data_IF_376153024267
#
_entry.id   IF_376153024267
#
_cell.length_a   1.000
_cell.length_b   1.000
_cell.length_c   1.000
_cell.angle_alpha   90.00
_cell.angle_beta   90.00
_cell.angle_gamma   90.00
#
_symmetry.space_group_name_H-M   'P 1'
#
loop_
_entity.id
_entity.type
_entity.pdbx_description
1 polymer ?
#
# COMPACT_ATOMS: atom_id res chain seq x y z
N UNK A 1 13.35 5.81 14.40
CA UNK A 1 14.39 5.01 13.79
C UNK A 1 15.20 3.92 15.00
N UNK A 2 15.68 4.76 15.99
CA UNK A 2 16.48 4.04 17.17
C UNK A 2 15.84 3.40 17.65
N UNK A 3 14.72 3.38 18.31
CA UNK A 3 14.05 1.99 18.88
C UNK A 3 13.46 0.72 18.16
N UNK A 4 13.18 1.28 16.37
CA UNK A 4 13.46 0.13 16.07
C UNK A 4 15.03 -0.53 15.70
N UNK A 5 15.87 0.09 15.60
CA UNK A 5 17.08 -0.75 15.58
C UNK A 5 17.39 -1.56 16.45
N UNK A 6 17.08 -0.80 17.77
CA UNK A 6 17.48 -1.28 18.97
C UNK A 6 16.88 -2.85 19.02
N UNK A 7 15.48 -2.50 18.92
CA UNK A 7 14.44 -4.12 19.25
C UNK A 7 14.71 -4.88 18.11
N UNK A 8 15.54 -4.58 16.69
CA UNK A 8 16.10 -5.58 15.98
C UNK A 8 17.05 -6.39 16.14
N UNK A 9 17.84 -5.91 17.50
CA UNK A 9 19.23 -6.56 17.72
C UNK A 9 19.27 -8.21 17.95
N UNK A 10 19.77 -9.12 17.36
CA UNK A 10 20.07 -10.33 17.70
C UNK A 10 20.63 -10.64 19.37
N UNK A 11 21.10 -10.31 20.09
CA UNK A 11 21.65 -10.14 21.41
C UNK A 11 20.65 -8.95 22.07
N UNK A 12 19.63 -9.83 22.86
CA UNK A 12 19.06 -9.22 23.83
C UNK A 12 19.73 -8.43 25.12
N UNK A 13 21.10 -8.62 24.98
CA UNK A 13 21.73 -8.13 26.36
C UNK A 13 22.04 -6.85 25.79
N UNK A 14 22.67 -6.55 24.31
CA UNK A 14 22.75 -5.19 23.80
C UNK A 14 21.68 -4.37 23.56
N UNK A 15 20.27 -4.70 24.05
CA UNK A 15 18.78 -4.67 23.40
C UNK A 15 18.55 -3.98 25.27
N UNK A 16 18.94 -4.40 25.97
CA UNK A 16 19.04 -4.62 27.57
C UNK A 16 19.80 -2.94 28.24
N UNK A 17 20.88 -2.65 27.27
CA UNK A 17 21.40 -1.76 27.80
C UNK A 17 20.94 -0.27 27.12
N UNK A 18 19.77 -0.58 26.38
CA UNK A 18 19.24 0.85 25.74
C UNK A 18 17.89 1.17 26.67
N UNK A 19 17.88 2.50 26.76
CA UNK A 19 16.74 2.83 27.68
C UNK A 19 15.21 3.07 26.94
N UNK A 20 14.59 1.67 26.30
CA UNK A 20 13.71 1.45 25.87
C UNK A 20 12.00 1.87 26.96
N UNK A 21 11.54 2.26 26.32
CA UNK A 21 9.97 2.34 27.14
C UNK A 21 8.95 1.58 26.24
N UNK A 22 8.20 1.27 26.81
CA UNK A 22 6.35 0.92 25.85
C UNK A 22 5.53 1.68 26.43
N UNK A 23 4.79 2.34 25.54
CA UNK A 23 2.88 2.88 25.84
C UNK A 23 2.15 1.84 24.96
N UNK A 24 1.05 1.30 25.97
CA UNK A 24 0.41 0.69 24.95
C UNK A 24 -1.12 1.58 25.13
N UNK A 25 -1.36 1.28 23.60
CA UNK A 25 -2.52 1.85 23.36
C UNK A 25 -3.82 1.68 23.06
N UNK A 26 -3.95 -0.46 22.87
CA UNK A 26 -4.98 -1.04 22.66
C UNK A 26 -4.53 -2.92 23.29
N UNK A 27 -5.76 -3.15 23.44
CA UNK A 27 -5.77 -4.83 24.06
C UNK A 27 -6.65 -5.09 22.92
N UNK A 28 -6.08 -6.77 22.27
CA UNK A 28 -6.48 -7.37 21.40
C UNK A 28 -6.75 -8.36 22.46
N UNK A 29 -7.82 -9.04 22.04
CA UNK A 29 -8.26 -10.67 22.65
C UNK A 29 -9.87 -10.79 22.51
N UNK A 30 -10.23 -12.00 22.66
CA UNK A 30 -11.52 -12.75 22.72
C UNK A 30 -12.23 -12.22 24.47
N UNK A 31 -13.44 -11.87 24.68
CA UNK A 31 -14.21 -12.03 26.01
C UNK A 31 -13.20 -10.54 26.69
N UNK A 32 -12.65 -9.69 26.54
CA UNK A 32 -11.95 -8.68 27.16
C UNK A 32 -12.75 -8.29 28.94
N UNK A 33 -14.37 -7.98 28.02
CA UNK A 33 -14.81 -7.73 29.08
C UNK A 33 -14.83 -5.95 29.03
N UNK A 34 -14.13 -5.29 27.88
CA UNK A 34 -14.17 -4.30 27.79
C UNK A 34 -14.84 -3.32 26.67
N UNK A 35 -15.84 -2.54 26.80
CA UNK A 35 -16.71 -1.66 25.80
C UNK A 35 -16.33 -0.77 24.98
N UNK A 36 -15.16 -0.02 25.58
CA UNK A 36 -14.53 1.76 24.73
C UNK A 36 -13.10 1.47 25.25
N UNK A 37 -12.64 2.23 23.94
CA UNK A 37 -11.43 2.65 23.82
C UNK A 37 -10.82 3.41 25.25
N UNK A 38 -11.38 4.21 26.14
CA UNK A 38 -11.06 4.73 27.13
C UNK A 38 -10.84 3.53 28.52
N UNK A 39 -11.75 2.83 28.70
CA UNK A 39 -12.06 1.97 29.91
C UNK A 39 -10.82 0.93 28.85
N UNK A 40 -10.46 0.77 27.77
CA UNK A 40 -9.04 -0.13 27.74
C UNK A 40 -7.54 0.44 28.21
N UNK A 41 -7.43 1.84 28.19
CA UNK A 41 -6.68 2.32 28.22
C UNK A 41 -6.15 2.36 30.12
N UNK A 42 -7.65 2.50 31.29
CA UNK A 42 -7.58 2.22 32.30
C UNK A 42 -7.65 1.04 32.73
N UNK A 43 -7.83 0.07 32.00
CA UNK A 43 -7.49 -1.61 32.39
C UNK A 43 -6.28 -1.79 32.24
N UNK A 44 -5.91 -1.64 31.01
CA UNK A 44 -3.83 -1.82 30.86
C UNK A 44 -3.28 -0.91 32.06
N UNK A 45 -3.60 0.32 32.31
CA UNK A 45 -2.99 0.74 33.78
C UNK A 45 -3.12 0.07 35.02
N UNK A 46 -3.99 -0.66 35.41
CA UNK A 46 -4.72 -1.59 36.33
C UNK A 46 -3.89 -2.49 36.72
N UNK A 47 -3.59 -3.46 35.25
CA UNK A 47 -2.93 -4.08 35.06
C UNK A 47 -1.30 -4.04 35.25
N UNK A 48 -0.68 -2.66 35.42
CA UNK A 48 0.57 -2.26 35.64
C UNK A 48 1.20 -1.91 34.46
N UNK A 49 0.32 -2.24 33.24
CA UNK A 49 1.08 -2.48 31.71
C UNK A 49 1.29 -0.23 31.60
N UNK A 50 2.22 0.59 31.37
CA UNK A 50 2.70 2.01 31.05
C UNK A 50 1.63 2.15 29.70
N UNK A 51 0.83 3.33 30.20
CA UNK A 51 -0.18 3.80 29.26
C UNK A 51 -0.25 5.42 29.41
N UNK A 52 0.02 5.93 28.16
CA UNK A 52 -0.37 7.54 28.21
C UNK A 52 -0.89 7.94 29.32
N UNK A 53 -0.48 8.98 30.18
CA UNK A 53 -1.57 9.94 30.94
C UNK A 53 -2.06 10.62 30.49
N UNK A 54 -1.81 11.51 29.30
CA UNK A 54 -1.83 12.73 28.82
C UNK A 54 -3.33 12.34 27.77
N UNK A 55 -4.05 11.17 27.67
CA UNK A 55 -4.81 10.86 27.10
C UNK A 55 -6.30 11.42 27.47
N UNK A 56 -7.12 11.73 26.89
CA UNK A 56 -8.26 12.40 27.29
C UNK A 56 -9.86 11.66 26.58
N UNK A 57 -10.76 12.07 27.33
CA UNK A 57 -12.10 11.59 26.55
C UNK A 57 -12.55 12.64 26.37
N UNK A 58 -13.07 13.39 24.90
CA UNK A 58 -13.45 14.36 24.32
C UNK A 58 -14.78 13.58 24.45
N UNK A 59 -15.59 14.39 24.74
CA UNK A 59 -17.28 14.36 24.16
C UNK A 59 -18.01 15.31 23.15
N UNK A 60 -17.16 16.28 22.49
CA UNK A 60 -17.30 17.20 21.48
C UNK A 60 -16.24 17.59 20.58
N UNK A 61 -16.31 17.73 19.62
CA UNK A 61 -15.16 17.88 18.48
C UNK A 61 -14.33 19.59 18.90
N UNK A 62 -15.12 20.21 19.72
CA UNK A 62 -14.03 21.61 20.00
C UNK A 62 -13.51 20.74 21.19
N UNK A 63 -13.73 20.02 22.01
CA UNK A 63 -12.81 19.44 22.97
C UNK A 63 -11.82 18.74 22.48
N UNK A 64 -11.69 18.39 21.33
CA UNK A 64 -10.68 17.47 20.26
C UNK A 64 -9.47 18.61 19.71
N UNK A 65 -10.36 19.45 19.07
CA UNK A 65 -9.20 20.50 18.76
C UNK A 65 -8.77 21.55 20.34
N UNK A 66 -9.41 21.53 21.28
CA UNK A 66 -8.69 22.21 22.33
C UNK A 66 -7.00 21.73 23.01
N UNK A 67 -7.77 19.87 22.55
CA UNK A 67 -6.54 19.33 23.18
C UNK A 67 -5.60 19.16 22.21
N UNK A 68 -5.63 19.24 20.70
CA UNK A 68 -4.79 19.27 19.87
C UNK A 68 -3.97 20.66 19.97
N UNK A 69 -4.40 21.69 19.87
CA UNK A 69 -3.71 23.18 19.82
C UNK A 69 -3.12 23.10 21.31
N UNK A 70 -3.02 22.92 22.34
CA UNK A 70 -2.68 22.97 23.63
C UNK A 70 -1.58 21.52 23.54
N UNK A 71 -1.37 20.30 23.25
CA UNK A 71 -0.14 19.51 22.43
C UNK A 71 0.53 19.97 21.52
N UNK A 72 0.39 20.79 20.47
CA UNK A 72 0.97 21.43 19.50
C UNK A 72 2.09 22.26 20.04
N UNK A 73 2.20 22.82 21.04
CA UNK A 73 2.52 23.73 21.90
C UNK A 73 3.63 22.82 23.02
N UNK A 74 3.08 22.51 23.85
CA UNK A 74 3.22 21.39 24.88
C UNK A 74 3.78 20.45 25.04
N UNK A 75 4.02 19.89 23.45
CA UNK A 75 4.66 18.38 23.19
C UNK A 75 5.90 18.28 23.62
N UNK A 76 6.87 19.44 23.60
CA UNK A 76 8.03 19.73 24.15
C UNK A 76 8.47 18.99 25.33
N UNK A 77 7.49 19.38 26.42
CA UNK A 77 7.35 19.03 27.84
C UNK A 77 7.53 17.37 27.59
N UNK A 78 7.02 16.60 27.11
CA UNK A 78 7.11 15.11 26.93
C UNK A 78 8.03 14.40 27.14
N UNK A 79 8.39 12.99 28.22
CA UNK A 79 9.55 12.67 28.24
C UNK A 79 9.55 11.78 26.61
N UNK A 80 9.06 12.44 25.59
CA UNK A 80 8.80 11.31 24.37
C UNK A 80 8.83 12.42 23.30
N UNK A 81 9.38 11.94 22.10
CA UNK A 81 9.16 12.72 20.94
C UNK A 81 7.12 12.35 20.10
N UNK A 82 6.91 13.33 19.97
CA UNK A 82 5.58 12.73 19.32
C UNK A 82 5.23 13.67 18.58
N UNK A 83 4.47 13.04 16.92
CA UNK A 83 4.05 13.89 15.75
C UNK A 83 2.51 14.54 15.52
N UNK A 84 1.50 13.74 16.31
CA UNK A 84 0.48 14.28 16.41
C UNK A 84 -0.20 13.88 17.44
N UNK A 85 -1.72 13.96 17.25
CA UNK A 85 -2.70 13.17 18.30
C UNK A 85 -3.02 11.97 17.35
N UNK A 86 -3.34 10.85 18.09
CA UNK A 86 -4.69 10.03 17.70
C UNK A 86 -6.14 10.19 18.08
N UNK A 87 -6.78 10.49 17.32
CA UNK A 87 -8.64 10.80 17.17
C UNK A 87 -9.01 9.24 17.29
N UNK A 88 -9.71 8.62 18.42
CA UNK A 88 -10.49 7.23 17.87
C UNK A 88 -11.69 7.32 18.33
N UNK A 89 -12.99 7.14 17.84
CA UNK A 89 -14.20 6.60 18.25
C UNK A 89 -14.11 5.70 19.37
N UNK A 90 -14.79 6.15 20.65
CA UNK A 90 -14.50 5.71 21.98
C UNK A 90 -15.05 4.50 22.32
N UNK A 91 -16.49 4.19 21.41
CA UNK A 91 -16.89 2.81 21.40
C UNK A 91 -16.71 1.93 20.64
N UNK A 92 -16.08 0.51 21.10
CA UNK A 92 -15.60 -0.24 20.69
C UNK A 92 -16.75 -1.07 19.61
N UNK A 93 -18.07 -0.88 19.72
CA UNK A 93 -19.33 -1.54 19.07
C UNK A 93 -19.19 -0.12 17.92
N UNK A 94 -19.01 0.69 18.02
CA UNK A 94 -18.94 1.49 16.68
C UNK A 94 -17.62 1.58 15.70
N UNK A 95 -16.57 1.23 16.32
CA UNK A 95 -15.15 0.70 15.41
C UNK A 95 -15.15 -0.72 14.73
N UNK A 96 -16.22 -1.57 15.09
CA UNK A 96 -16.42 -2.84 15.12
C UNK A 96 -17.05 -2.23 13.47
N UNK A 97 -18.57 -1.42 13.93
CA UNK A 97 -19.40 -0.89 12.78
C UNK A 97 -18.54 -0.04 11.02
N UNK A 98 -17.94 0.77 11.94
CA UNK A 98 -17.04 1.53 11.11
C UNK A 98 -16.65 0.52 10.15
N UNK A 99 -15.58 -0.28 10.94
CA UNK A 99 -14.54 -0.95 10.25
C UNK A 99 -13.26 -0.63 9.20
N UNK A 100 -13.00 -0.91 8.52
CA UNK A 100 -11.34 -0.80 8.08
C UNK A 100 -11.44 -0.59 6.44
N UNK A 101 -10.56 0.20 5.70
CA UNK A 101 -10.66 0.18 4.38
C UNK A 101 -9.15 -0.96 4.48
N UNK A 102 -8.59 -1.30 2.75
CA UNK A 102 -7.65 -2.09 2.91
C UNK A 102 -6.16 -1.91 3.85
N UNK A 103 -6.02 -0.74 4.13
CA UNK A 103 -5.02 -0.31 5.09
C UNK A 103 -5.11 0.14 6.12
N UNK A 104 -6.20 1.30 6.47
CA UNK A 104 -6.45 1.94 7.75
C UNK A 104 -8.18 1.95 8.43
N UNK A 105 -8.10 1.92 9.76
CA UNK A 105 -9.38 1.71 10.41
C UNK A 105 -9.99 3.00 10.16
N UNK A 106 -11.44 2.57 9.47
CA UNK A 106 -12.39 4.07 9.82
C UNK A 106 -12.93 5.39 10.52
N UNK A 107 -12.37 4.43 12.04
CA UNK A 107 -12.82 5.18 13.34
C UNK A 107 -11.99 5.77 13.86
N UNK A 108 -10.30 5.87 13.24
CA UNK A 108 -9.62 6.56 13.94
C UNK A 108 -8.64 7.13 13.30
N UNK A 109 -8.26 8.27 13.06
CA UNK A 109 -7.36 9.20 12.26
C UNK A 109 -6.37 9.66 13.22
N UNK A 110 -5.13 9.68 12.50
CA UNK A 110 -3.78 10.58 13.33
C UNK A 110 -4.15 12.08 12.80
N UNK A 111 -3.96 13.05 13.09
CA UNK A 111 -3.95 14.42 13.51
C UNK A 111 -2.41 14.76 13.48
N UNK A 112 -1.75 15.39 12.82
CA UNK A 112 -0.54 15.45 12.64
C UNK A 112 0.13 16.44 12.80
N UNK A 113 0.89 17.11 13.68
CA UNK A 113 1.03 18.74 14.07
C UNK A 113 1.67 19.19 13.05
N UNK A 114 2.14 20.85 12.87
CA UNK A 114 2.27 21.60 11.78
C UNK A 114 3.81 20.92 11.59
N UNK A 115 4.05 20.49 9.97
CA UNK A 115 5.79 20.08 10.35
C UNK A 115 6.85 21.15 10.56
N UNK A 116 7.73 20.74 10.63
CA UNK A 116 9.09 21.83 10.98
C UNK A 116 9.32 22.25 9.40
N UNK A 117 9.67 23.37 9.18
CA UNK A 117 10.14 23.79 8.19
C UNK A 117 11.75 24.48 8.28
N UNK A 118 12.55 24.26 7.44
CA UNK A 118 13.87 24.94 7.35
C UNK A 118 14.10 25.13 6.13
N UNK A 119 15.12 26.54 6.15
CA UNK A 119 15.42 26.80 4.75
C UNK A 119 16.97 26.00 4.26
N UNK A 120 16.98 25.77 3.49
CA UNK A 120 18.24 25.14 2.72
C UNK A 120 18.36 25.71 1.05
N UNK A 121 19.52 25.84 0.41
CA UNK A 121 20.06 25.70 -0.97
C UNK A 121 19.85 24.42 -1.35
N UNK A 122 19.14 25.11 -2.94
CA UNK A 122 19.39 24.25 -3.95
C UNK A 122 19.87 24.40 -4.42
N UNK A 123 20.45 23.05 -4.81
CA UNK A 123 21.78 22.58 -5.54
C UNK A 123 21.87 22.46 -7.29
N UNK A 124 20.89 21.21 -7.28
CA UNK A 124 20.82 21.41 -8.59
C UNK A 124 19.14 19.82 -8.28
N UNK A 125 18.35 20.16 -9.69
CA UNK A 125 17.57 19.24 -10.00
C UNK A 125 17.66 18.12 -10.69
N UNK A 126 17.45 17.15 -10.31
CA UNK A 126 17.72 15.71 -11.08
C UNK A 126 16.23 14.60 -11.05
N UNK A 127 16.32 14.59 -12.30
CA UNK A 127 15.06 13.74 -12.72
C UNK A 127 14.95 12.13 -12.70
N UNK A 128 14.43 11.53 -11.55
CA UNK A 128 13.86 10.21 -11.47
C UNK A 128 13.32 9.65 -12.67
N UNK A 129 13.22 8.39 -12.76
CA UNK A 129 12.58 7.62 -13.89
C UNK A 129 11.62 6.21 -12.77
N UNK A 130 10.54 6.58 -12.48
CA UNK A 130 9.89 5.71 -11.89
C UNK A 130 9.60 4.24 -12.43
N UNK A 131 8.97 3.42 -12.34
CA UNK A 131 9.00 1.65 -13.01
C UNK A 131 7.73 1.67 -14.00
N UNK A 132 7.04 2.99 -13.84
CA UNK A 132 5.71 3.40 -14.59
C UNK A 132 6.17 4.38 -16.10
N UNK A 133 7.39 4.64 -15.80
CA UNK A 133 8.07 5.18 -16.91
C UNK A 133 7.69 7.15 -16.13
N UNK A 134 7.29 7.33 -15.37
CA UNK A 134 6.70 8.49 -14.61
C UNK A 134 8.02 9.31 -13.91
N UNK A 135 8.59 10.17 -14.56
CA UNK A 135 9.62 11.44 -14.55
C UNK A 135 9.16 12.29 -13.01
N UNK A 136 10.16 11.80 -11.79
CA UNK A 136 10.14 12.70 -10.58
C UNK A 136 11.31 13.30 -10.86
N UNK A 137 10.75 14.70 -10.86
CA UNK A 137 12.18 15.74 -10.62
C UNK A 137 11.99 16.24 -8.60
N UNK A 138 13.75 15.54 -8.37
CA UNK A 138 14.66 15.74 -7.19
C UNK A 138 15.34 17.37 -6.63
N UNK A 139 15.36 17.59 -5.76
CA UNK A 139 15.73 18.59 -5.67
C UNK A 139 16.92 17.87 -4.42
N UNK A 140 18.09 18.06 -4.78
CA UNK A 140 19.24 17.97 -4.42
C UNK A 140 20.01 19.12 -3.77
N UNK A 141 19.54 19.18 -2.44
CA UNK A 141 19.73 20.46 -1.56
C UNK A 141 21.47 20.04 -0.58
N UNK A 142 21.69 21.47 -0.20
CA UNK A 142 22.71 21.64 0.38
C UNK A 142 22.21 21.19 2.18
N UNK A 143 23.21 19.84 2.74
CA UNK A 143 22.28 19.34 3.63
C UNK A 143 22.17 20.17 5.04
N UNK A 144 20.78 19.83 5.63
CA UNK A 144 20.01 20.78 6.47
C UNK A 144 19.67 19.82 7.56
N UNK A 145 19.63 19.83 9.16
CA UNK A 145 19.26 19.09 9.88
C UNK A 145 17.37 19.51 9.88
N UNK A 146 16.97 18.18 9.98
CA UNK A 146 14.91 18.90 9.63
C UNK A 146 14.50 17.65 10.20
N UNK A 147 13.75 17.39 11.85
CA UNK A 147 12.97 16.72 12.38
C UNK A 147 13.99 15.49 13.03
N UNK A 148 15.43 15.77 13.27
CA UNK A 148 16.01 14.72 13.77
C UNK A 148 17.09 14.04 12.94
N UNK A 149 16.65 14.53 11.29
CA UNK A 149 17.61 13.51 10.47
C UNK A 149 18.33 14.45 9.24
N UNK A 150 19.54 14.71 8.84
CA UNK A 150 19.83 15.55 7.63
C UNK A 150 19.23 15.02 6.31
N UNK A 151 18.61 15.93 6.32
CA UNK A 151 17.78 15.87 4.56
C UNK A 151 18.91 16.85 3.52
N UNK A 152 19.10 15.48 2.34
CA UNK A 152 20.27 16.01 1.29
C UNK A 152 19.51 16.18 -0.18
N UNK A 153 18.15 15.60 -0.04
CA UNK A 153 17.45 15.04 -0.99
C UNK A 153 15.42 15.78 -0.35
N UNK A 154 14.53 16.05 -1.76
CA UNK A 154 13.67 16.78 -1.30
C UNK A 154 12.86 16.52 -2.77
N UNK A 155 11.53 15.93 -2.79
CA UNK A 155 11.09 15.87 -3.71
C UNK A 155 9.95 17.19 -4.38
N UNK A 156 9.73 17.25 -5.13
CA UNK A 156 9.70 18.80 -6.51
C UNK A 156 8.12 18.32 -6.66
N UNK A 157 7.49 17.09 -6.51
CA UNK A 157 6.11 16.50 -7.02
C UNK A 157 6.36 16.22 -8.66
N UNK A 158 5.83 17.33 -9.36
CA UNK A 158 6.38 17.44 -10.86
C UNK A 158 6.24 18.54 -11.33
N UNK A 159 6.33 19.03 -12.30
CA UNK A 159 7.14 20.01 -13.25
C UNK A 159 5.71 21.37 -13.18
N UNK A 160 4.46 21.00 -13.19
CA UNK A 160 3.73 21.90 -12.57
C UNK A 160 3.45 22.88 -10.96
N UNK A 161 4.63 21.33 -10.11
CA UNK A 161 4.37 22.13 -8.54
C UNK A 161 5.71 23.15 -8.73
N UNK A 162 6.88 22.83 -9.88
CA UNK A 162 7.75 23.94 -10.06
C UNK A 162 7.76 24.87 -10.70
N UNK A 163 6.97 24.95 -11.59
CA UNK A 163 6.45 26.20 -12.12
C UNK A 163 5.50 27.22 -11.22
N UNK A 164 4.58 26.45 -10.64
CA UNK A 164 3.80 27.11 -9.57
C UNK A 164 4.50 28.01 -8.70
N UNK A 165 5.66 27.11 -8.02
CA UNK A 165 6.37 27.91 -6.64
C UNK A 165 7.51 28.71 -7.67
N UNK A 166 7.64 28.49 -8.85
CA UNK A 166 8.94 29.54 -9.72
C UNK A 166 10.32 29.00 -9.07
N UNK A 167 10.41 27.44 -8.57
CA UNK A 167 11.50 27.08 -8.07
C UNK A 167 12.88 26.97 -8.67
N UNK A 168 14.19 27.49 -8.85
CA UNK A 168 15.15 27.46 -9.45
C UNK A 168 16.27 27.17 -8.76
N UNK A 169 17.57 26.17 -9.71
CA UNK A 169 18.62 26.09 -9.20
C UNK A 169 19.44 27.03 -8.66
N UNK A 170 20.23 27.10 -7.10
CA UNK A 170 20.69 28.11 -6.65
C UNK A 170 19.59 28.86 -5.42
N UNK A 171 18.51 29.00 -5.61
CA UNK A 171 17.38 29.07 -4.29
C UNK A 171 17.63 28.95 -3.05
N UNK A 172 17.41 29.96 -2.12
CA UNK A 172 17.36 29.44 -0.79
C UNK A 172 15.88 28.68 -0.68
N UNK A 173 14.79 27.44 -0.38
CA UNK A 173 13.97 26.74 -0.31
C UNK A 173 13.77 26.43 0.63
N UNK A 174 12.30 26.32 1.10
CA UNK A 174 12.05 25.76 2.44
C UNK A 174 11.64 24.77 2.54
N UNK A 175 11.98 23.46 3.33
CA UNK A 175 11.97 22.13 3.03
C UNK A 175 10.82 21.46 4.21
N UNK A 176 10.18 21.12 4.07
CA UNK A 176 9.36 20.14 5.08
C UNK A 176 8.77 19.19 4.83
N UNK A 177 9.31 18.30 5.99
CA UNK A 177 8.72 16.53 5.74
C UNK A 177 7.12 16.30 6.28
N UNK A 178 6.97 16.09 4.62
CA UNK A 178 5.84 15.47 4.67
C UNK A 178 5.18 14.34 5.37
N UNK A 179 4.21 14.20 6.28
CA UNK A 179 3.98 12.78 7.20
C UNK A 179 5.51 12.40 8.15
N UNK A 180 6.24 13.46 8.38
CA UNK A 180 7.44 13.41 9.08
C UNK A 180 8.62 12.57 8.67
N UNK A 181 8.57 11.67 7.41
CA UNK A 181 9.31 11.03 7.01
C UNK A 181 9.55 11.74 5.18
N UNK A 182 8.54 12.16 4.09
CA UNK A 182 9.11 12.34 3.28
C UNK A 182 9.47 13.84 2.91
N UNK A 183 10.65 14.15 2.97
CA UNK A 183 10.86 15.93 2.40
C UNK A 183 10.83 16.30 1.18
N UNK A 184 9.53 17.25 1.15
CA UNK A 184 9.24 18.13 -0.28
C UNK A 184 9.98 19.31 0.08
N UNK A 185 9.75 20.25 -1.23
CA UNK A 185 9.87 21.56 -0.83
C UNK A 185 8.46 22.43 -1.00
N UNK A 186 8.50 23.43 -0.43
CA UNK A 186 7.26 24.33 -0.05
C UNK A 186 7.13 25.34 -0.79
N UNK A 187 7.96 26.41 -0.64
CA UNK A 187 8.40 27.46 -1.32
C UNK A 187 9.35 27.96 -0.84
N UNK A 188 9.60 29.31 -2.00
CA UNK A 188 11.46 29.78 -1.89
C UNK A 188 10.84 31.23 -1.74
N UNK A 189 12.80 31.37 -0.92
CA UNK A 189 12.65 32.49 -0.26
C UNK A 189 13.39 33.71 -1.37
N UNK A 190 12.25 34.22 -1.74
CA UNK A 190 12.51 35.15 -2.88
C UNK A 190 13.46 36.11 -2.49
N UNK A 191 13.40 36.64 -1.18
CA UNK A 191 14.49 37.91 -0.43
C UNK A 191 15.86 37.79 -1.15
N UNK A 192 16.27 36.39 -1.37
CA UNK A 192 17.82 35.22 -1.64
C UNK A 192 18.00 35.09 -2.60
N UNK A 193 17.13 36.03 -3.65
CA UNK A 193 17.29 35.05 -5.30
C UNK A 193 18.36 35.96 -5.77
N UNK A 194 19.25 35.18 -6.43
CA UNK A 194 20.02 35.98 -6.88
C UNK A 194 19.43 36.50 -8.13
N UNK A 195 19.67 37.83 -8.85
CA UNK A 195 19.38 38.48 -9.95
C UNK A 195 19.48 37.93 -11.22
N UNK A 196 20.58 37.05 -11.45
CA UNK A 196 20.87 36.25 -12.30
C UNK A 196 20.38 34.56 -12.77
N UNK A 197 19.44 34.50 -11.81
CA UNK A 197 18.80 33.10 -11.56
C UNK A 197 18.12 32.56 -13.15
N UNK A 198 18.10 32.00 -13.71
CA UNK A 198 17.30 31.27 -14.72
C UNK A 198 16.33 30.58 -14.31
N UNK A 199 15.33 30.81 -14.84
CA UNK A 199 14.08 29.76 -14.73
C UNK A 199 14.04 28.39 -15.35
N UNK A 200 13.96 27.12 -13.89
CA UNK A 200 14.19 26.10 -14.43
C UNK A 200 13.66 25.26 -15.42
N UNK A 201 14.07 24.92 -16.33
CA UNK A 201 13.53 24.31 -17.73
C UNK A 201 13.22 22.50 -17.49
N UNK A 202 12.18 22.24 -17.66
CA UNK A 202 11.76 20.76 -17.39
C UNK A 202 12.16 20.07 -18.24
N UNK A 203 12.95 18.39 -18.24
CA UNK A 203 13.67 17.95 -18.90
C UNK A 203 12.34 17.39 -20.70
N UNK A 204 13.39 17.71 -21.86
CA UNK A 204 12.31 17.28 -22.48
C UNK A 204 12.56 15.79 -23.13
N UNK A 205 13.49 14.94 -22.71
CA UNK A 205 14.34 13.44 -22.94
C UNK A 205 13.95 12.66 -21.88
N UNK A 206 14.03 11.43 -21.66
CA UNK A 206 13.92 10.43 -20.78
C UNK A 206 16.05 10.39 -20.39
N UNK A 207 16.30 10.81 -19.06
CA UNK A 207 17.15 10.40 -18.52
C UNK A 207 17.92 9.23 -18.41
N UNK A 208 17.20 8.19 -18.54
CA UNK A 208 17.92 7.02 -18.71
C UNK A 208 17.76 6.51 -20.34
N UNK A 209 17.30 6.69 -20.74
CA UNK A 209 17.38 5.99 -22.48
C UNK A 209 17.07 7.04 -23.64
N UNK A 210 16.90 8.03 -23.08
CA UNK A 210 17.10 9.83 -24.63
C UNK A 210 15.78 9.18 -25.10
N UNK A 211 14.52 8.58 -24.71
CA UNK A 211 13.45 8.83 -24.94
C UNK A 211 12.59 10.08 -24.83
N UNK A 212 12.13 10.63 -25.91
CA UNK A 212 11.32 11.69 -25.96
C UNK A 212 9.99 11.59 -24.83
N UNK A 213 9.97 12.72 -23.66
CA UNK A 213 8.69 12.49 -22.46
C UNK A 213 7.71 12.86 -23.24
N UNK A 214 6.73 12.42 -22.34
CA UNK A 214 5.66 12.69 -23.30
C UNK A 214 4.27 12.90 -22.12
N UNK A 215 3.68 13.81 -21.76
CA UNK A 215 2.27 14.29 -21.00
C UNK A 215 1.49 14.50 -21.63
N UNK A 216 0.52 13.54 -21.34
CA UNK A 216 -0.87 13.66 -21.89
C UNK A 216 -1.73 14.95 -20.88
N UNK A 217 -2.69 15.31 -21.88
CA UNK A 217 -3.87 16.41 -21.39
C UNK A 217 -4.17 15.53 -19.80
N UNK A 218 -4.54 16.55 -18.84
CA UNK A 218 -4.58 16.15 -17.80
C UNK A 218 -3.78 15.47 -17.02
N UNK A 219 -2.17 14.75 -17.26
CA UNK A 219 -1.15 14.10 -16.36
C UNK A 219 -1.07 15.41 -15.85
N UNK A 220 -0.66 14.95 -14.23
CA UNK A 220 0.39 15.66 -13.77
C UNK A 220 2.11 15.60 -14.14
N UNK A 221 1.94 14.85 -14.42
CA UNK A 221 3.49 13.90 -14.51
C UNK A 221 4.26 13.92 -16.30
N UNK A 222 5.00 14.36 -16.37
CA UNK A 222 5.98 13.62 -17.82
C UNK A 222 6.23 11.96 -17.92
N UNK A 223 6.23 11.40 -18.60
CA UNK A 223 6.36 9.88 -18.63
C UNK A 223 7.22 9.72 -19.92
N UNK A 224 8.26 8.34 -19.59
CA UNK A 224 8.87 7.94 -20.44
C UNK A 224 8.46 7.21 -21.10
N UNK A 225 8.00 6.72 -22.58
CA UNK A 225 6.91 5.80 -23.38
C UNK A 225 7.66 4.56 -23.72
N UNK A 226 9.10 4.47 -23.81
CA UNK A 226 9.84 3.08 -23.68
C UNK A 226 9.96 2.31 -22.85
N UNK A 227 8.28 1.55 -22.78
CA UNK A 227 8.38 0.88 -21.49
C UNK A 227 9.14 -0.51 -21.92
N UNK A 228 9.46 -1.13 -22.70
CA UNK A 228 10.14 -2.33 -22.79
C UNK A 228 11.92 -2.27 -23.61
N UNK A 229 12.07 -0.86 -23.97
CA UNK A 229 13.68 -0.77 -23.61
C UNK A 229 14.08 0.07 -22.50
N UNK A 230 13.41 0.82 -21.65
CA UNK A 230 13.93 1.72 -20.68
C UNK A 230 14.87 0.75 -19.60
N UNK A 231 15.86 1.28 -19.15
CA UNK A 231 16.67 0.26 -18.50
C UNK A 231 15.99 0.29 -17.09
N UNK A 232 15.77 1.47 -16.44
CA UNK A 232 14.77 1.78 -15.23
C UNK A 232 13.56 0.66 -15.37
N UNK A 233 12.69 1.11 -16.28
CA UNK A 233 11.50 0.21 -16.12
C UNK A 233 11.37 -1.29 -16.31
N UNK A 234 12.66 -1.48 -17.38
CA UNK A 234 12.63 -2.91 -16.58
C UNK A 234 13.45 -3.31 -15.77
N UNK A 235 14.08 -2.95 -15.12
CA UNK A 235 14.97 -3.48 -13.68
C UNK A 235 13.86 -2.87 -12.70
N UNK A 236 12.99 -1.96 -12.68
CA UNK A 236 11.60 -1.37 -11.76
C UNK A 236 10.76 -2.73 -11.77
N UNK A 237 10.15 -3.07 -12.98
CA UNK A 237 9.10 -4.57 -13.10
C UNK A 237 10.00 -5.65 -12.68
N UNK A 238 11.13 -6.03 -12.65
CA UNK A 238 11.90 -7.10 -12.24
C UNK A 238 11.34 -7.01 -10.75
N UNK A 239 11.47 -5.95 -9.98
CA UNK A 239 12.01 -5.16 -8.58
C UNK A 239 10.58 -5.60 -8.11
N UNK A 240 8.79 -5.28 -8.55
CA UNK A 240 7.82 -5.47 -8.70
C UNK A 240 7.42 -6.84 -8.67
N UNK A 241 7.91 -7.97 -9.67
CA UNK A 241 7.77 -8.97 -9.58
C UNK A 241 8.24 -9.44 -8.39
N UNK A 242 9.16 -9.50 -8.18
CA UNK A 242 10.49 -10.03 -6.65
C UNK A 242 9.67 -9.73 -5.36
N UNK A 243 9.17 -8.55 -5.50
CA UNK A 243 8.42 -7.61 -3.94
C UNK A 243 7.81 -8.85 -3.33
N UNK A 244 7.84 -8.66 -2.01
CA UNK A 244 6.97 -8.99 -0.91
C UNK A 244 5.11 -10.10 -1.05
N UNK A 245 5.04 -8.54 -1.80
CA UNK A 245 3.44 -8.56 -2.36
C UNK A 245 2.68 -9.65 -3.50
N UNK A 246 4.18 -9.42 -4.38
CA UNK A 246 4.49 -10.73 -5.51
C UNK A 246 4.51 -11.42 -5.56
N UNK A 247 5.59 -12.21 -6.06
CA UNK A 247 6.68 -13.31 -6.15
C UNK A 247 7.04 -13.68 -4.53
N UNK A 248 7.41 -12.75 -3.86
CA UNK A 248 7.88 -13.23 -2.14
C UNK A 248 9.85 -13.97 -2.69
N UNK A 249 10.08 -13.22 -3.24
CA UNK A 249 11.28 -13.94 -4.05
C UNK A 249 12.70 -13.66 -2.71
N UNK A 250 12.73 -14.61 -1.75
CA UNK A 250 13.74 -14.08 -0.90
C UNK A 250 15.17 -14.31 -1.28
N UNK A 251 15.94 -13.52 -1.11
CA UNK A 251 17.67 -13.54 -1.38
C UNK A 251 17.63 -12.54 -2.66
N UNK A 252 16.62 -11.91 -3.16
CA UNK A 252 16.52 -11.27 -4.24
C UNK A 252 16.49 -9.49 -3.76
N UNK A 253 17.42 -8.71 -3.64
CA UNK A 253 17.50 -7.17 -3.77
C UNK A 253 17.28 -6.76 -5.07
N UNK A 254 16.83 -5.39 -5.01
CA UNK A 254 16.52 -4.02 -6.09
C UNK A 254 18.03 -3.86 -6.53
N UNK A 255 19.18 -3.41 -5.99
CA UNK A 255 20.42 -3.28 -6.29
C UNK A 255 21.16 -5.07 -6.93
N UNK A 256 20.41 -6.18 -6.63
CA UNK A 256 20.87 -7.12 -7.09
C UNK A 256 20.41 -7.29 -8.74
N UNK A 257 18.91 -7.03 -9.03
CA UNK A 257 18.30 -6.66 -9.94
C UNK A 257 18.73 -6.12 -10.51
N UNK A 258 19.32 -4.94 -10.40
CA UNK A 258 20.34 -3.72 -11.58
C UNK A 258 21.50 -4.77 -11.84
N UNK A 259 22.52 -4.99 -11.02
CA UNK A 259 23.63 -5.62 -11.19
C UNK A 259 23.30 -7.03 -12.22
N UNK A 260 22.41 -7.71 -11.98
CA UNK A 260 22.14 -8.58 -13.20
C UNK A 260 21.70 -8.34 -14.67
N UNK A 261 20.77 -7.07 -14.37
CA UNK A 261 20.59 -6.43 -15.61
C UNK A 261 21.68 -6.13 -16.31
N UNK A 262 22.54 -5.17 -15.57
CA UNK A 262 23.94 -4.36 -15.89
C UNK A 262 24.92 -5.54 -17.04
N UNK A 263 25.15 -6.16 -16.23
CA UNK A 263 25.72 -7.24 -16.71
C UNK A 263 25.51 -8.46 -17.67
N UNK A 264 23.47 -7.63 -18.23
CA UNK A 264 23.37 -8.96 -19.63
C UNK A 264 22.98 -10.14 -18.82
N UNK A 265 22.50 -10.59 -17.56
CA UNK A 265 22.14 -11.95 -17.27
C UNK A 265 20.50 -12.11 -17.44
N UNK A 266 19.62 -10.74 -17.19
CA UNK A 266 18.92 -10.90 -17.05
C UNK A 266 17.92 -9.70 -18.27
N UNK A 267 17.20 -9.74 -19.00
CA UNK A 267 15.91 -8.61 -19.47
C UNK A 267 14.15 -8.83 -19.32
N UNK A 268 14.19 -9.52 -18.92
CA UNK A 268 12.79 -9.53 -18.06
C UNK A 268 12.66 -10.79 -16.56
N UNK A 269 11.36 -10.21 -16.51
CA UNK A 269 11.56 -11.41 -15.07
C UNK A 269 11.16 -12.81 -14.73
N UNK A 270 10.95 -13.27 -16.14
CA UNK A 270 10.94 -15.03 -16.35
C UNK A 270 12.63 -14.95 -16.84
N UNK A 271 13.49 -14.14 -17.29
CA UNK A 271 14.88 -14.70 -17.42
C UNK A 271 15.74 -15.66 -15.81
N UNK A 272 14.63 -14.82 -15.15
CA UNK A 272 15.35 -15.46 -13.34
C UNK A 272 15.47 -16.44 -13.18
N UNK A 273 14.44 -17.30 -13.86
CA UNK A 273 14.20 -18.85 -13.42
C UNK A 273 15.10 -19.89 -14.52
N UNK A 274 16.13 -19.14 -15.53
CA UNK A 274 17.30 -19.85 -15.97
C UNK A 274 18.52 -19.44 -15.54
N UNK A 275 18.34 -18.64 -14.47
CA UNK A 275 19.65 -18.23 -13.63
C UNK A 275 20.14 -19.07 -13.12
N UNK A 276 21.83 -19.59 -13.51
CA UNK A 276 22.49 -20.91 -12.63
C UNK A 276 23.41 -19.99 -11.61
N UNK A 277 23.66 -20.98 -10.15
CA UNK A 277 24.58 -20.67 -9.66
C UNK A 277 26.24 -19.71 -10.37
N UNK A 278 26.65 -20.52 -11.20
CA UNK A 278 27.53 -20.25 -11.43
C UNK A 278 27.77 -19.19 -12.56
N UNK A 279 26.43 -18.58 -12.97
CA UNK A 279 26.67 -17.35 -13.52
C UNK A 279 26.17 -16.16 -12.89
N UNK A 280 26.21 -16.54 -11.22
CA UNK A 280 25.90 -15.25 -10.57
C UNK A 280 26.81 -15.19 -9.39
N UNK A 281 27.46 -16.17 -8.73
CA UNK A 281 28.84 -16.45 -8.12
C UNK A 281 30.26 -15.24 -8.48
N UNK A 282 30.17 -15.15 -10.00
CA UNK A 282 31.67 -14.41 -10.93
C UNK A 282 31.06 -12.67 -10.35
N UNK A 283 29.77 -12.23 -9.90
CA UNK A 283 29.82 -10.64 -9.75
C UNK A 283 30.00 -10.09 -8.52
N UNK A 284 30.01 -8.91 -8.94
CA UNK A 284 30.71 -8.45 -7.35
C UNK A 284 29.84 -8.07 -6.32
N UNK A 285 29.83 -8.35 -5.18
CA UNK A 285 29.20 -8.62 -3.89
C UNK A 285 28.07 -9.74 -3.96
N UNK A 286 28.68 -10.96 -4.88
CA UNK A 286 27.51 -11.82 -4.64
C UNK A 286 28.87 -13.19 -4.03
N UNK A 287 28.40 -13.57 -2.48
CA UNK A 287 28.42 -14.73 -1.97
C UNK A 287 28.16 -15.82 -2.44
N UNK A 288 28.86 -17.00 -2.49
CA UNK A 288 28.02 -18.39 -2.90
C UNK A 288 27.02 -18.81 -2.30
N UNK A 289 26.84 -18.20 -0.84
CA UNK A 289 25.24 -18.27 -0.53
C UNK A 289 24.26 -17.74 -0.63
N UNK A 290 25.30 -16.38 -1.35
CA UNK A 290 23.64 -15.29 -1.88
C UNK A 290 23.39 -15.65 -3.38
N UNK A 291 23.95 -16.54 -3.68
CA UNK A 291 23.62 -16.88 -4.90
C UNK A 291 22.61 -18.00 -5.11
N UNK A 292 23.34 -18.95 -3.86
CA UNK A 292 22.26 -20.27 -3.58
C UNK A 292 21.39 -19.80 -3.04
N UNK A 293 20.97 -18.66 -1.99
CA UNK A 293 19.55 -18.41 -1.78
C UNK A 293 18.64 -17.59 -2.97
N UNK A 294 19.36 -16.93 -3.68
CA UNK A 294 18.68 -15.86 -5.01
C UNK A 294 17.82 -17.31 -5.46
N UNK A 295 18.28 -18.51 -5.98
CA UNK A 295 18.11 -19.78 -7.19
C UNK A 295 17.28 -20.22 -6.32
N UNK A 296 17.71 -20.39 -4.84
CA UNK A 296 16.64 -21.27 -4.04
C UNK A 296 15.46 -20.05 -4.34
N UNK A 297 15.34 -19.04 -3.72
CA UNK A 297 13.98 -18.44 -3.54
C UNK A 297 13.49 -18.37 -4.92
N UNK A 298 13.98 -18.17 -6.45
CA UNK A 298 13.39 -17.92 -7.25
C UNK A 298 12.80 -19.71 -7.34
N UNK A 299 13.07 -20.50 -7.43
CA UNK A 299 12.71 -22.00 -7.24
C UNK A 299 11.31 -22.11 -6.46
N UNK A 300 11.34 -21.72 -5.31
CA UNK A 300 10.43 -21.69 -4.36
C UNK A 300 9.62 -20.73 -4.60
N UNK A 301 9.49 -19.13 -5.27
CA UNK A 301 8.35 -18.93 -6.02
C UNK A 301 7.21 -19.69 -6.76
N UNK A 302 7.76 -20.91 -7.57
CA UNK A 302 6.86 -21.33 -8.17
C UNK A 302 5.72 -21.90 -7.67
N UNK A 303 5.33 -21.82 -6.30
CA UNK A 303 4.13 -22.19 -5.78
C UNK A 303 3.55 -21.18 -5.03
N UNK A 304 3.61 -19.76 -5.46
CA UNK A 304 3.22 -18.38 -5.46
C UNK A 304 1.48 -18.51 -5.73
N UNK A 305 0.30 -18.58 -5.19
CA UNK A 305 -0.91 -18.20 -5.50
C UNK A 305 -1.24 -17.32 -6.96
N UNK A 306 -2.24 -18.04 -8.17
CA UNK A 306 -1.98 -17.26 -9.16
C UNK A 306 -2.58 -16.07 -9.27
N UNK A 307 -3.31 -15.44 -8.12
CA UNK A 307 -4.01 -13.80 -7.70
C UNK A 307 -2.69 -13.33 -7.53
N UNK A 308 -1.11 -13.26 -6.88
CA UNK A 308 -0.34 -13.14 -6.47
C UNK A 308 0.97 -13.05 -7.65
N UNK A 309 0.65 -13.81 -8.84
CA UNK A 309 1.37 -14.26 -10.03
C UNK A 309 0.83 -13.04 -11.21
N UNK A 310 -0.49 -13.00 -11.38
CA UNK A 310 -1.46 -12.01 -11.76
C UNK A 310 -1.02 -10.64 -11.28
N UNK A 311 -0.89 -10.39 -10.01
CA UNK A 311 -0.71 -9.20 -9.54
C UNK A 311 1.11 -8.62 -10.23
N UNK A 312 1.69 -9.76 -10.00
CA UNK A 312 3.57 -9.80 -10.45
C UNK A 312 4.03 -8.95 -11.50
N UNK A 313 3.01 -9.77 -12.47
CA UNK A 313 2.79 -9.41 -14.20
C UNK A 313 3.05 -7.79 -14.21
N UNK A 314 2.22 -7.00 -13.39
CA UNK A 314 2.52 -5.92 -13.59
C UNK A 314 1.78 -4.56 -14.86
N UNK A 315 0.84 -5.58 -14.38
CA UNK A 315 -0.48 -4.47 -15.62
C UNK A 315 -0.54 -3.54 -15.46
N UNK A 316 -0.97 -2.50 -16.05
CA UNK A 316 -1.21 -0.95 -15.52
C UNK A 316 -2.53 -0.91 -14.86
N UNK A 317 -2.49 -0.14 -13.69
CA UNK A 317 -3.22 0.15 -13.36
C UNK A 317 -3.94 -1.43 -12.35
N UNK A 318 -3.85 -2.34 -12.65
CA UNK A 318 -3.99 -3.66 -12.22
C UNK A 318 -3.14 -4.01 -10.29
N UNK A 319 -3.39 -3.21 -9.52
CA UNK A 319 -3.18 -3.10 -8.23
C UNK A 319 -3.73 -4.85 -7.82
N UNK A 320 -2.93 -5.01 -6.49
CA UNK A 320 -3.21 -6.41 -5.53
C UNK A 320 -4.66 -6.83 -5.75
N UNK A 321 -5.84 -5.68 -5.33
CA UNK A 321 -7.39 -6.28 -5.61
C UNK A 321 -7.44 -6.34 -6.35
N UNK A 322 -7.53 -5.68 -7.28
CA UNK A 322 -8.01 -5.75 -8.71
C UNK A 322 -7.09 -7.35 -9.61
N UNK A 323 -6.09 -7.64 -9.36
CA UNK A 323 -5.78 -8.97 -9.40
C UNK A 323 -6.35 -10.26 -9.05
N UNK A 324 -6.64 -10.08 -7.84
CA UNK A 324 -7.36 -11.00 -6.99
C UNK A 324 -8.72 -10.88 -7.35
N UNK A 325 -9.69 -9.71 -8.06
CA UNK A 325 -10.41 -10.12 -8.61
C UNK A 325 -10.98 -10.85 -10.24
N UNK A 326 -9.81 -10.02 -11.13
CA UNK A 326 -9.89 -10.70 -11.73
C UNK A 326 -9.39 -12.50 -11.75
N UNK A 327 -8.40 -12.72 -10.96
CA UNK A 327 -7.90 -14.21 -10.61
C UNK A 327 -9.38 -14.86 -10.49
N UNK A 328 -10.36 -14.52 -9.22
CA UNK A 328 -11.64 -15.06 -9.04
C UNK A 328 -12.71 -15.17 -10.08
N UNK A 329 -12.75 -14.23 -10.96
CA UNK A 329 -13.37 -14.01 -12.42
C UNK A 329 -13.55 -15.05 -12.84
N UNK A 330 -12.08 -15.16 -13.71
CA UNK A 330 -11.38 -15.73 -14.90
C UNK A 330 -10.67 -17.00 -14.54
N UNK A 331 -10.70 -17.43 -13.29
CA UNK A 331 -9.90 -18.48 -12.64
C UNK A 331 -8.22 -18.93 -12.88
N UNK A 332 -8.13 -18.89 -14.99
CA UNK A 332 -7.07 -18.99 -15.07
C UNK A 332 -6.42 -18.06 -16.27
N UNK A 333 -5.66 -17.84 -16.33
CA UNK A 333 -4.70 -16.66 -17.36
C UNK A 333 -5.35 -16.90 -18.76
N UNK A 334 -5.66 -17.78 -19.54
CA UNK A 334 -6.04 -18.19 -20.88
C UNK A 334 -7.39 -17.94 -20.92
N UNK A 335 -8.05 -17.65 -19.93
CA UNK A 335 -9.63 -17.06 -19.96
C UNK A 335 -9.45 -15.79 -19.90
N UNK A 336 -8.65 -15.07 -19.41
CA UNK A 336 -8.19 -13.75 -19.16
C UNK A 336 -7.34 -13.27 -20.47
N UNK A 337 -6.38 -14.01 -20.99
CA UNK A 337 -6.38 -13.51 -22.42
C UNK A 337 -7.14 -13.78 -22.99
N UNK A 338 -8.21 -13.78 -23.28
CA UNK A 338 -9.50 -14.26 -24.32
C UNK A 338 -10.81 -13.48 -23.90
N UNK A 339 -10.63 -12.82 -22.56
CA UNK A 339 -11.91 -11.66 -22.31
C UNK A 339 -11.84 -10.51 -23.28
N UNK A 340 -13.46 -10.42 -23.45
CA UNK A 340 -13.23 -9.04 -24.23
C UNK A 340 -13.23 -7.44 -23.27
N UNK A 341 -13.28 -6.57 -23.21
CA UNK A 341 -13.18 -5.50 -22.88
C UNK A 341 -14.52 -5.41 -22.12
N UNK A 342 -15.78 -5.48 -22.69
CA UNK A 342 -17.06 -5.71 -21.88
C UNK A 342 -16.99 -6.68 -20.88
N UNK A 343 -16.27 -7.95 -20.98
CA UNK A 343 -16.46 -9.03 -19.93
C UNK A 343 -15.49 -8.22 -18.84
N UNK A 344 -14.27 -7.44 -18.57
CA UNK A 344 -13.33 -7.28 -18.01
C UNK A 344 -14.12 -6.19 -17.28
N UNK A 345 -15.17 -5.16 -17.98
CA UNK A 345 -15.53 -4.45 -17.40
C UNK A 345 -17.16 -4.62 -16.04
N UNK A 346 -17.53 -5.96 -16.57
CA UNK A 346 -18.76 -6.60 -16.06
C UNK A 346 -18.29 -7.04 -14.18
N UNK A 347 -16.56 -7.54 -14.23
CA UNK A 347 -16.34 -7.89 -12.89
C UNK A 347 -16.10 -6.00 -12.07
N UNK A 348 -16.46 -6.45 -11.16
CA UNK A 348 -16.41 -5.45 -9.62
C UNK A 348 -15.27 -4.60 -9.90
N UNK A 349 -15.58 -3.17 -9.44
CA UNK A 349 -14.36 -2.50 -9.41
C UNK A 349 -13.83 -2.51 -11.23
N UNK A 350 -13.55 -3.24 -11.98
CA UNK A 350 -12.86 -3.06 -13.07
C UNK A 350 -14.04 -1.76 -13.84
N UNK A 351 -12.98 -0.73 -13.98
CA UNK A 351 -13.87 0.46 -15.39
C UNK A 351 -12.58 0.28 -16.52
N UNK A 352 -13.16 1.13 -17.30
CA UNK A 352 -12.78 1.15 -18.79
C UNK A 352 -11.29 1.25 -19.03
N UNK A 353 -10.38 1.96 -18.66
CA UNK A 353 -9.05 2.11 -18.08
C UNK A 353 -8.33 0.91 -17.77
N UNK A 354 -8.86 0.24 -17.06
CA UNK A 354 -8.35 -1.27 -16.55
C UNK A 354 -8.38 -2.04 -17.47
N UNK A 355 -9.30 -2.53 -17.80
CA UNK A 355 -10.08 -2.76 -19.19
C UNK A 355 -9.05 -2.80 -20.27
N UNK A 356 -8.90 -1.66 -20.91
CA UNK A 356 -8.06 -1.67 -21.93
C UNK A 356 -6.82 -1.88 -21.05
N UNK A 357 -6.03 -1.73 -20.50
CA UNK A 357 -4.74 -1.89 -20.13
C UNK A 357 -4.80 -3.59 -20.12
N UNK A 358 -5.67 -4.55 -19.88
CA UNK A 358 -5.19 -5.50 -19.47
C UNK A 358 -5.13 -6.26 -20.95
N UNK A 359 -6.13 -5.60 -21.96
CA UNK A 359 -6.19 -6.22 -23.54
C UNK A 359 -4.53 -5.81 -23.99
N UNK A 360 -4.54 -4.03 -23.90
CA UNK A 360 -3.18 -3.80 -24.28
C UNK A 360 -1.90 -5.06 -24.01
N UNK A 361 -1.98 -5.23 -22.65
CA UNK A 361 -0.89 -6.38 -22.19
C UNK A 361 -1.10 -7.54 -22.39
N UNK A 362 -2.08 -8.25 -22.83
CA UNK A 362 -2.73 -9.51 -23.61
C UNK A 362 -1.79 -9.77 -25.55
N UNK A 363 -2.56 -8.09 -26.00
CA UNK A 363 -2.07 -8.12 -27.23
C UNK A 363 -0.13 -7.96 -27.29
N UNK A 364 0.40 -7.86 -26.53
CA UNK A 364 1.73 -7.44 -26.98
C UNK A 364 2.88 -8.88 -26.55
N UNK A 365 3.30 -9.49 -27.84
CA UNK A 365 3.91 -10.89 -28.03
C UNK A 365 4.96 -10.33 -27.04
N UNK A 366 5.87 -9.30 -26.50
CA UNK A 366 7.04 -10.01 -25.56
C UNK A 366 5.87 -10.63 -24.09
N UNK A 367 5.03 -9.97 -23.85
CA UNK A 367 4.38 -10.34 -22.78
C UNK A 367 3.60 -11.75 -22.78
N UNK A 368 3.26 -12.04 -23.88
CA UNK A 368 2.81 -12.96 -24.38
C UNK A 368 3.91 -14.09 -24.67
N UNK A 369 5.10 -14.23 -25.03
CA UNK A 369 6.28 -15.14 -24.43
C UNK A 369 7.01 -14.75 -22.98
N UNK A 370 6.68 -13.66 -22.03
CA UNK A 370 7.02 -13.93 -20.97
C UNK A 370 6.13 -14.73 -20.04
N UNK A 371 4.64 -14.48 -20.08
CA UNK A 371 3.67 -15.62 -19.64
C UNK A 371 4.12 -17.06 -20.35
N UNK A 372 4.49 -17.72 -21.51
CA UNK A 372 4.23 -18.85 -22.04
C UNK A 372 5.74 -19.43 -21.16
N UNK A 373 6.65 -18.73 -21.15
CA UNK A 373 8.23 -18.78 -20.42
C UNK A 373 8.03 -19.51 -18.79
N UNK A 374 7.31 -18.34 -18.31
CA UNK A 374 6.94 -18.50 -16.57
C UNK A 374 5.84 -19.84 -16.81
N UNK A 375 5.44 -20.56 -17.21
CA UNK A 375 4.31 -21.09 -17.47
C UNK A 375 5.03 -22.71 -17.19
N UNK A 376 6.12 -23.09 -18.56
CA UNK A 376 7.06 -23.67 -19.01
C UNK A 376 7.94 -24.22 -17.62
N UNK A 377 8.15 -22.99 -16.56
CA UNK A 377 9.22 -23.02 -15.18
C UNK A 377 8.08 -23.61 -14.32
N UNK A 378 6.87 -24.15 -14.30
CA UNK A 378 5.50 -24.41 -13.53
C UNK A 378 4.99 -23.10 -12.42
N UNK A 379 4.98 -21.79 -12.96
CA UNK A 379 4.27 -20.91 -11.96
C UNK A 379 2.50 -21.56 -11.98
N UNK A 380 2.30 -20.98 -10.79
CA UNK A 380 0.32 -20.92 -10.60
C UNK A 380 -0.28 -20.04 -11.85
N UNK A 381 -0.50 -20.27 -12.76
CA UNK A 381 -1.67 -19.08 -13.88
C UNK A 381 -3.01 -20.00 -13.36
N UNK A 382 -3.49 -20.71 -12.43
CA UNK A 382 -4.72 -21.13 -12.51
C UNK A 382 -4.98 -21.25 -10.77
N UNK A 383 -6.17 -20.73 -10.43
CA UNK A 383 -6.72 -20.87 -9.04
C UNK A 383 -6.50 -22.37 -8.55
N UNK A 384 -6.39 -22.32 -7.23
CA UNK A 384 -6.07 -24.02 -6.72
C UNK A 384 -7.20 -24.81 -6.38
N UNK A 385 -7.46 -25.87 -7.47
CA UNK A 385 -8.30 -26.93 -7.25
C UNK A 385 -9.52 -26.28 -5.46
N UNK A 386 -8.55 -26.51 -4.67
CA UNK A 386 -9.04 -26.05 -3.38
C UNK A 386 -10.10 -24.81 -2.83
N UNK A 387 -8.96 -23.64 -4.06
CA UNK A 387 -9.90 -22.79 -4.14
C UNK A 387 -11.32 -22.69 -4.85
N UNK A 388 -11.09 -23.26 -6.09
CA UNK A 388 -12.13 -23.54 -6.90
C UNK A 388 -13.10 -24.51 -6.33
N UNK A 389 -12.91 -25.74 -5.13
CA UNK A 389 -14.24 -26.77 -5.13
C UNK A 389 -15.10 -25.62 -3.71
N UNK A 390 -14.34 -24.80 -2.71
CA UNK A 390 -14.75 -23.87 -2.04
C UNK A 390 -15.60 -22.82 -2.61
N UNK A 391 -15.61 -22.69 -3.73
CA UNK A 391 -16.16 -21.39 -4.24
C UNK A 391 -17.63 -22.25 -5.47
N UNK A 392 -18.65 -21.49 -4.72
CA UNK A 392 -20.15 -22.07 -5.71
C UNK A 392 -20.60 -20.29 -6.19
N UNK A 393 -21.31 -20.41 -6.81
CA UNK A 393 -22.62 -19.82 -7.26
C UNK A 393 -23.85 -19.59 -6.92
N UNK A 394 -24.30 -20.04 -5.32
CA UNK A 394 -25.50 -20.23 -4.70
C UNK A 394 -26.08 -18.92 -4.36
N UNK A 395 -25.65 -17.97 -3.78
CA UNK A 395 -25.38 -16.91 -3.60
C UNK A 395 -25.05 -15.66 -4.77
N UNK A 396 -25.17 -15.65 -6.31
CA UNK A 396 -24.81 -15.00 -7.08
C UNK A 396 -25.76 -14.14 -7.49
N UNK A 397 -25.80 -13.34 -7.39
CA UNK A 397 -26.51 -11.77 -7.85
C UNK A 397 -26.72 -10.87 -6.47
N UNK A 398 -27.25 -11.82 -5.26
CA UNK A 398 -27.36 -11.08 -4.04
C UNK A 398 -26.35 -10.13 -3.66
N UNK A 399 -27.05 -9.46 -2.61
CA UNK A 399 -26.06 -8.39 -1.88
C UNK A 399 -26.07 -8.61 -0.30
N UNK A 400 -25.04 -8.70 0.77
CA UNK A 400 -25.61 -9.31 2.11
C UNK A 400 -24.80 -7.98 2.79
N UNK A 401 -25.61 -6.91 4.12
CA UNK A 401 -24.88 -6.23 4.55
C UNK A 401 -24.69 -7.10 5.92
N UNK A 402 -23.46 -7.43 6.13
CA UNK A 402 -23.33 -8.11 7.46
C UNK A 402 -23.21 -7.23 9.35
N UNK A 403 -23.90 -7.31 10.24
CA UNK A 403 -24.08 -6.47 11.20
C UNK A 403 -24.30 -7.40 12.43
N UNK A 404 -24.21 -6.51 13.37
CA UNK A 404 -23.83 -7.41 15.18
C UNK A 404 -22.55 -8.01 15.67
N UNK A 405 -22.93 -8.87 16.30
CA UNK A 405 -21.70 -9.78 17.32
C UNK A 405 -22.29 -10.98 16.82
N UNK A 406 -21.06 -11.82 16.44
CA UNK A 406 -21.26 -13.07 16.34
C UNK A 406 -20.46 -14.00 16.96
N UNK A 407 -21.11 -15.02 17.38
CA UNK A 407 -20.52 -16.16 18.15
C UNK A 407 -19.78 -17.53 17.56
N UNK A 408 -20.13 -17.78 16.35
CA UNK A 408 -19.65 -19.13 16.11
C UNK A 408 -18.56 -19.04 15.21
N UNK A 409 -18.72 -17.62 14.28
CA UNK A 409 -17.71 -16.87 12.97
C UNK A 409 -17.92 -15.91 12.87
N UNK A 410 -16.68 -15.34 12.70
CA UNK A 410 -15.79 -14.02 12.92
C UNK A 410 -17.09 -13.21 11.62
N UNK A 411 -16.88 -12.14 12.07
CA UNK A 411 -17.68 -11.00 10.71
C UNK A 411 -16.89 -11.34 9.56
N UNK A 412 -15.39 -11.38 9.82
CA UNK A 412 -14.67 -11.60 8.59
C UNK A 412 -14.92 -12.96 7.59
N UNK A 413 -14.92 -13.96 8.29
CA UNK A 413 -15.47 -14.95 7.36
C UNK A 413 -16.63 -14.72 7.09
N UNK A 414 -17.76 -14.83 8.04
CA UNK A 414 -18.78 -14.77 7.34
C UNK A 414 -18.65 -13.90 5.88
N UNK A 415 -17.87 -12.79 5.84
CA UNK A 415 -17.72 -12.32 4.50
C UNK A 415 -16.76 -12.62 3.63
N UNK A 416 -16.10 -13.53 4.33
CA UNK A 416 -15.47 -14.19 2.94
C UNK A 416 -16.07 -15.42 2.48
N UNK A 417 -17.21 -16.08 3.33
CA UNK A 417 -18.12 -16.92 2.63
C UNK A 417 -19.07 -16.61 1.91
N UNK A 418 -19.84 -15.31 2.16
CA UNK A 418 -20.38 -14.55 1.23
C UNK A 418 -19.80 -14.31 -0.30
N UNK A 419 -19.02 -14.37 0.00
CA UNK A 419 -18.06 -14.03 -1.22
C UNK A 419 -17.25 -15.29 -2.41
N UNK A 420 -16.76 -16.18 -1.37
CA UNK A 420 -16.86 -17.33 -2.00
C UNK A 420 -18.11 -18.00 -2.96
N UNK A 421 -19.03 -17.67 -1.87
CA UNK A 421 -20.11 -18.61 -2.42
C UNK A 421 -21.00 -17.48 -3.60
N UNK A 422 -20.32 -16.23 -4.22
CA UNK A 422 -20.58 -15.36 -5.25
C UNK A 422 -21.54 -14.76 -5.28
N UNK A 423 -22.08 -14.05 -4.01
CA UNK A 423 -22.30 -12.84 -3.44
C UNK A 423 -21.33 -11.46 -3.26
N UNK A 424 -22.08 -10.21 -3.26
CA UNK A 424 -21.50 -8.85 -3.03
C UNK A 424 -21.63 -8.32 -1.39
N UNK A 425 -20.60 -8.26 -0.85
CA UNK A 425 -20.73 -7.60 0.76
C UNK A 425 -20.81 -5.98 0.43
N UNK A 426 -22.42 -6.01 1.13
CA UNK A 426 -22.70 -3.93 1.08
C UNK A 426 -21.87 -3.85 2.65
N UNK A 427 -21.28 -2.59 2.36
CA UNK A 427 -20.91 -1.60 3.45
C UNK A 427 -21.80 -1.01 4.43
N UNK A 428 -23.34 -0.68 3.67
CA UNK A 428 -24.60 -0.18 3.85
C UNK A 428 -26.10 -0.48 2.99
N UNK A 429 -26.94 -0.35 4.08
CA UNK A 429 -28.25 -1.22 3.63
C UNK A 429 -28.64 -0.19 2.24
N UNK A 430 -29.22 -0.74 1.24
CA UNK A 430 -29.73 0.12 -0.07
C UNK A 430 -30.45 -0.66 -0.55
N UNK A 431 -31.46 -0.63 -1.44
CA UNK A 431 -32.35 -1.20 -2.10
C UNK A 431 -31.93 -2.55 -3.04
N UNK A 432 -30.86 -2.31 -3.32
CA UNK A 432 -30.34 -3.30 -4.20
C UNK A 432 -29.61 -4.39 -2.47
N UNK A 433 -29.76 -4.10 -1.94
CA UNK A 433 -29.42 -5.65 -0.65
C UNK A 433 -30.37 -6.14 -0.42
N UNK A 434 -30.15 -7.81 -1.12
CA UNK A 434 -30.87 -9.05 -0.58
C UNK A 434 -31.14 -9.47 1.08
N UNK A 435 -30.28 -9.54 1.70
CA UNK A 435 -30.40 -9.87 2.97
C UNK A 435 -29.08 -8.99 3.80
N UNK A 436 -30.00 -8.55 5.21
CA UNK A 436 -29.00 -8.46 6.41
C UNK A 436 -28.63 -9.76 7.31
N UNK A 437 -27.30 -9.98 7.51
CA UNK A 437 -26.71 -10.82 8.51
C UNK A 437 -27.30 -10.20 9.95
N UNK A 438 -27.95 -10.33 10.53
CA UNK A 438 -28.15 -10.02 12.11
C UNK A 438 -27.37 -11.21 13.12
N UNK A 439 -26.54 -10.37 13.34
CA UNK A 439 -25.75 -10.88 14.89
C UNK A 439 -26.21 -10.59 15.73
N UNK A 440 -25.77 -10.32 17.30
CA UNK A 440 -26.42 -9.87 18.38
C UNK A 440 -25.65 -8.41 18.37
N UNK A 441 -26.97 -7.33 19.41
CA UNK A 441 -26.14 -6.15 19.72
C UNK A 441 -26.20 -5.58 18.36
N UNK A 442 -27.09 -5.94 17.33
CA UNK A 442 -27.45 -5.37 15.44
C UNK A 442 -27.45 -4.01 15.96
N UNK A 443 -26.96 -2.86 15.37
CA UNK A 443 -27.36 -1.45 15.36
C UNK A 443 -28.63 -0.94 15.40
N UNK A 444 -29.29 -0.18 15.73
CA UNK A 444 -30.77 0.19 15.56
C UNK A 444 -30.94 0.66 14.28
N UNK A 445 -30.08 1.59 14.13
CA UNK A 445 -30.05 2.40 12.59
C UNK A 445 -30.30 1.53 11.82
N UNK A 446 -29.17 0.26 11.43
CA UNK A 446 -29.37 -0.43 10.47
C UNK A 446 -30.15 -1.43 10.30
N UNK A 447 -30.98 -1.81 11.82
CA UNK A 447 -32.13 -2.50 11.60
C UNK A 447 -33.99 -1.71 11.08
N UNK A 448 -33.96 -0.60 11.52
CA UNK A 448 -34.96 0.57 11.15
C UNK A 448 -34.86 0.51 9.69
N UNK A 449 -33.26 0.90 8.83
CA UNK A 449 -32.83 0.75 7.52
C UNK A 449 -33.67 -0.35 7.15
N UNK A 450 -33.03 -1.82 7.39
CA UNK A 450 -33.81 -2.67 6.76
C UNK A 450 -35.16 -2.98 6.50
N UNK A 451 -35.61 -2.74 7.27
CA UNK A 451 -37.43 -2.37 7.83
C UNK A 451 -37.95 -1.51 6.93
N UNK A 452 -37.15 -0.54 7.08
CA UNK A 452 -37.95 0.74 5.81
C UNK A 452 -37.96 0.14 4.21
N UNK A 453 -36.76 -0.33 4.21
CA UNK A 453 -36.45 -1.09 2.86
C UNK A 453 -36.63 -2.66 2.26
N UNK A 454 -37.80 -2.52 3.56
CA UNK A 454 -38.16 -4.36 3.18
C UNK A 454 -37.00 -5.25 2.54
N UNK A 455 -35.92 -4.75 3.15
CA UNK A 455 -34.52 -5.91 3.14
C UNK A 455 -34.79 -7.01 3.90
N UNK A 456 -35.09 -8.35 4.06
CA UNK A 456 -34.98 -9.59 4.74
C UNK A 456 -34.10 -9.48 5.92
N UNK A 457 -34.13 -9.69 7.33
CA UNK A 457 -32.95 -9.98 7.80
C UNK A 457 -32.90 -11.36 8.52
N UNK A 458 -31.91 -11.78 8.86
CA UNK A 458 -31.53 -13.25 8.97
C UNK A 458 -30.22 -13.51 9.70
N UNK A 459 -30.22 -14.56 10.56
CA UNK A 459 -29.32 -15.49 11.32
C UNK A 459 -28.47 -15.90 10.75
N UNK A 460 -27.41 -15.59 11.74
CA UNK A 460 -25.95 -16.54 11.34
C UNK A 460 -26.36 -18.20 11.06
N UNK A 461 -27.15 -18.62 11.34
CA UNK A 461 -27.87 -19.90 11.02
C UNK A 461 -28.38 -19.84 10.15
N UNK A 462 -29.34 -18.83 9.81
CA UNK A 462 -30.05 -19.07 8.68
C UNK A 462 -29.27 -18.59 7.29
N UNK A 463 -28.28 -17.88 7.46
CA UNK A 463 -26.89 -17.79 6.48
C UNK A 463 -26.40 -19.16 6.30
N UNK A 464 -25.89 -19.79 6.94
CA UNK A 464 -25.29 -21.47 6.51
C UNK A 464 -26.07 -22.27 6.19
N UNK A 465 -27.47 -21.91 6.50
CA UNK A 465 -28.09 -23.21 6.03
C UNK A 465 -28.70 -22.58 4.78
N UNK A 466 -28.43 -21.36 4.07
CA UNK A 466 -28.21 -21.15 2.75
C UNK A 466 -26.81 -21.60 1.80
N UNK A 467 -26.26 -21.84 2.63
CA UNK A 467 -24.83 -22.68 2.08
C UNK A 467 -24.80 -23.97 1.80
N UNK A 468 -25.72 -24.83 2.59
CA UNK A 468 -25.82 -26.38 2.67
C UNK A 468 -26.90 -26.60 1.39
#
# INVERSE_FOLDING_TARGET
NTASGSLKLQDSAAVAQRPLDCLLYGIVGPNTGISSQFQMLEKARDWGFKVPTIAKLCKTTTEVFDFIDYWDVHRHELPYETDGVVIKVNSLQHQDELGYTAKSPRWAMAYKFKAEQVSTVLNEITYQVGRTGAITPVANLEPVLLAGTTVKRASLHNADQIEKLDIREGDTVFVEKGGEIIPKIVGVDFSKRDTNSQPTEYITHCPECGTQLVRSEGDAKHYCTNFYGCPTQITGRIQHFISRKAMDIEGLGGETVELLFKEGLIRNYADLYILTKEQIVPLERMAEKSAENLVKGVAESVNIPFERVLFALGIRFVGETVAKKLAKAYKNIDALMTASIDDLKAVDEIGERIAQSVIEFFQNERNLDSIARLKSYGLQFELSKDKLLNQTELLKGKTFVVSGVFETISRSELKKLIEDNGAKVGSSISSKTSFLVAGDKMGPSKRSKAESLAVPIISERDFLDMLN
#
